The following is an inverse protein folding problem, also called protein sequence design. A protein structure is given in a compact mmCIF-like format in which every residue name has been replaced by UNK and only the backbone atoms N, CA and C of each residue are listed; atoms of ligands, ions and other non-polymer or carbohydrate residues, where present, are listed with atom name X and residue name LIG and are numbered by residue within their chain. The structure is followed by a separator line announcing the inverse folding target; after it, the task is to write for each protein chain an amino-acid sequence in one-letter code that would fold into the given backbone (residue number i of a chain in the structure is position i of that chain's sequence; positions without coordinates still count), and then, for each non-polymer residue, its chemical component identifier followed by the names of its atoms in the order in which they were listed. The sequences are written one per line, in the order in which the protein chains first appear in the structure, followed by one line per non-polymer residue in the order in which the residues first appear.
data_IF_428982375438
#
_entry.id   IF_428982375438
#
_cell.length_a   1.000
_cell.length_b   1.000
_cell.length_c   1.000
_cell.angle_alpha   90.00
_cell.angle_beta   90.00
_cell.angle_gamma   90.00
#
_symmetry.space_group_name_H-M   'P 1'
#
loop_
_entity.id
_entity.type
_entity.pdbx_description
1 polymer ?
#
# COMPACT_ATOMS: atom_id res chain seq x y z
N UNK A 1 -3.48 0.54 1.88
CA UNK A 1 -3.21 1.17 2.71
C UNK A 1 -3.88 2.82 3.08
N UNK A 2 -4.30 3.03 4.09
CA UNK A 2 -4.59 4.55 4.99
C UNK A 2 -3.14 5.01 5.50
N UNK A 3 -2.92 6.30 4.57
CA UNK A 3 -1.77 6.88 4.60
C UNK A 3 -2.42 8.10 5.29
N UNK A 4 -2.44 8.24 6.65
CA UNK A 4 -2.30 8.85 7.33
C UNK A 4 -1.26 10.12 7.30
N UNK A 5 -2.10 11.64 6.75
CA UNK A 5 -1.87 12.73 6.47
C UNK A 5 -0.80 13.35 7.85
N UNK A 6 -1.13 12.46 8.71
CA UNK A 6 -0.19 13.45 9.95
C UNK A 6 1.01 13.36 9.55
N UNK A 7 1.63 12.14 8.71
CA UNK A 7 2.91 11.73 9.05
C UNK A 7 4.01 12.05 7.76
N UNK A 8 3.17 13.33 7.26
CA UNK A 8 4.07 13.84 6.14
C UNK A 8 5.09 14.71 6.37
N UNK A 9 6.21 14.45 5.98
CA UNK A 9 7.55 14.66 6.31
C UNK A 9 8.46 15.48 5.22
N UNK A 10 8.85 16.53 5.37
CA UNK A 10 10.05 17.49 4.35
C UNK A 10 11.43 16.33 4.09
N UNK A 11 11.85 16.19 2.51
CA UNK A 11 12.91 15.42 2.30
C UNK A 11 14.14 16.03 3.50
N UNK A 12 14.00 17.63 3.67
CA UNK A 12 15.25 18.03 5.21
C UNK A 12 14.71 17.91 6.35
N UNK A 13 13.46 17.90 6.84
CA UNK A 13 13.40 16.82 8.25
C UNK A 13 14.00 15.66 8.10
N UNK A 14 13.48 14.75 7.19
CA UNK A 14 13.60 13.20 7.16
C UNK A 14 15.24 13.50 7.10
N UNK A 15 16.45 14.02 6.47
CA UNK A 15 17.94 14.20 6.37
C UNK A 15 18.06 14.39 7.99
N UNK A 16 17.77 15.59 8.42
CA UNK A 16 18.00 15.26 9.99
C UNK A 16 17.86 15.26 11.10
N UNK A 17 16.58 14.29 10.95
CA UNK A 17 15.67 13.93 11.87
C UNK A 17 15.63 12.53 11.79
N UNK A 18 16.54 11.38 11.15
CA UNK A 18 16.06 10.64 10.60
C UNK A 18 15.52 9.43 11.66
N UNK A 19 16.42 9.15 13.06
CA UNK A 19 15.78 8.37 13.90
C UNK A 19 14.48 8.69 14.83
N UNK A 20 14.12 10.17 14.37
CA UNK A 20 12.62 10.55 15.62
C UNK A 20 11.31 10.31 13.86
N UNK A 21 12.03 10.29 12.93
CA UNK A 21 11.05 9.64 12.26
C UNK A 21 11.07 8.15 12.03
N UNK A 22 11.84 7.19 11.66
CA UNK A 22 11.87 5.67 12.36
C UNK A 22 10.72 5.47 13.24
N UNK A 23 11.08 6.71 14.97
CA UNK A 23 9.74 5.97 15.96
C UNK A 23 8.66 6.58 15.58
N UNK A 24 8.57 7.52 14.45
CA UNK A 24 7.30 8.06 14.28
C UNK A 24 6.50 6.52 13.21
N UNK A 25 7.15 6.09 12.36
CA UNK A 25 7.03 4.74 12.07
C UNK A 25 6.60 3.54 12.70
N UNK A 26 7.51 3.08 14.20
CA UNK A 26 7.17 2.42 14.38
C UNK A 26 5.92 2.41 15.15
N UNK A 27 5.33 4.03 15.30
CA UNK A 27 4.21 3.93 16.18
C UNK A 27 2.92 3.59 14.78
N UNK A 28 3.21 4.67 13.86
CA UNK A 28 2.01 5.01 12.73
C UNK A 28 2.21 4.56 12.02
N UNK A 29 3.41 2.78 11.64
CA UNK A 29 3.46 2.30 10.44
C UNK A 29 4.07 2.75 9.37
N UNK A 30 3.83 3.83 9.34
CA UNK A 30 4.57 4.96 7.67
C UNK A 30 4.89 6.35 7.71
N UNK A 31 6.01 7.11 7.24
CA UNK A 31 5.79 8.12 6.70
C UNK A 31 5.80 8.48 5.35
N UNK A 32 5.56 9.66 5.26
CA UNK A 32 5.46 9.64 3.56
C UNK A 32 6.61 10.94 3.63
N UNK A 33 7.23 10.84 2.73
CA UNK A 33 8.59 12.08 2.75
C UNK A 33 8.32 12.44 1.46
N UNK A 34 8.44 14.20 0.96
CA UNK A 34 7.71 15.02 0.61
C UNK A 34 9.27 15.88 -0.12
N UNK A 35 9.24 15.81 -1.35
CA UNK A 35 10.38 16.68 -2.14
C UNK A 35 9.68 17.66 -2.99
N UNK A 36 10.31 18.75 -2.78
CA UNK A 36 9.07 19.91 -3.49
C UNK A 36 8.12 20.24 -3.16
N UNK A 37 7.63 19.96 -1.69
CA UNK A 37 6.16 19.76 -1.61
C UNK A 37 5.00 18.76 -2.30
N UNK A 38 5.83 17.36 -2.84
CA UNK A 38 5.18 16.32 -3.33
C UNK A 38 5.86 14.84 -3.00
N UNK A 39 4.71 14.29 -2.64
CA UNK A 39 4.97 13.08 -2.22
C UNK A 39 5.94 12.15 -3.24
N UNK A 40 6.89 11.53 -2.49
CA UNK A 40 8.24 11.13 -3.43
C UNK A 40 8.93 9.85 -2.97
N UNK A 41 8.91 9.62 -1.51
CA UNK A 41 9.39 8.06 -0.81
C UNK A 41 8.56 8.21 0.43
N UNK A 42 8.41 6.51 0.52
CA UNK A 42 7.92 6.13 1.77
C UNK A 42 8.60 5.64 2.35
N UNK A 43 8.70 5.80 3.89
CA UNK A 43 8.99 5.25 4.80
C UNK A 43 8.22 4.19 5.68
N UNK A 44 9.09 2.83 5.55
CA UNK A 44 7.65 1.50 6.06
C UNK A 44 8.53 0.51 7.36
N UNK A 45 8.08 -0.09 8.36
CA UNK A 45 9.07 -1.45 8.55
C UNK A 45 8.76 -2.68 7.66
N UNK A 46 10.14 -2.90 7.36
CA UNK A 46 10.17 -4.07 6.32
C UNK A 46 9.59 -5.21 6.44
N UNK A 47 9.04 -5.30 7.59
CA UNK A 47 8.41 -7.06 7.82
C UNK A 47 6.85 -6.40 7.20
N UNK A 48 6.53 -4.91 7.48
CA UNK A 48 5.21 -4.78 7.39
C UNK A 48 5.32 -4.88 5.60
N UNK A 49 6.17 -4.10 4.61
CA UNK A 49 6.88 -4.12 3.30
C UNK A 49 6.18 -5.83 3.00
N UNK A 50 7.14 -6.39 3.56
CA UNK A 50 6.86 -8.20 2.83
C UNK A 50 5.19 -8.27 2.97
N UNK A 51 4.96 -7.71 4.28
CA UNK A 51 3.99 -8.50 4.25
C UNK A 51 2.71 -7.84 3.26
N UNK A 52 2.74 -6.49 2.74
CA UNK A 52 2.20 -6.08 1.86
C UNK A 52 2.25 -6.73 0.19
N UNK A 53 3.68 -6.79 0.41
CA UNK A 53 3.99 -7.79 -1.19
C UNK A 53 3.29 -8.50 -1.92
N UNK A 54 2.72 -9.71 -0.99
CA UNK A 54 2.05 -10.77 -1.11
C UNK A 54 1.06 -10.45 -1.26
N UNK A 55 0.11 -10.10 -2.18
CA UNK A 55 -1.87 -10.56 -1.80
C UNK A 55 -1.49 -11.96 -1.67
N UNK A 56 -2.42 -11.57 -0.55
CA UNK A 56 -2.81 -13.21 -0.17
C UNK A 56 -3.29 -13.93 -1.07
N UNK A 57 -2.99 -15.63 -1.37
CA UNK A 57 -4.36 -16.24 -2.58
C UNK A 57 -5.66 -16.52 -1.78
N UNK A 58 -5.88 -15.62 -0.97
CA UNK A 58 -7.74 -15.66 -0.67
C UNK A 58 -8.17 -14.03 -0.98
N UNK A 59 -7.19 -13.35 -1.26
CA UNK A 59 -7.28 -11.91 -1.72
C UNK A 59 -7.58 -12.58 -3.53
N UNK A 60 -6.67 -13.48 -4.13
CA UNK A 60 -6.69 -13.43 -5.32
C UNK A 60 -8.14 -14.27 -5.29
N UNK A 61 -8.19 -15.02 -4.98
CA UNK A 61 -9.61 -16.06 -5.18
C UNK A 61 -10.66 -15.03 -4.95
N UNK A 62 -10.90 -14.43 -3.75
CA UNK A 62 -11.97 -13.17 -3.44
C UNK A 62 -12.37 -12.32 -4.77
N UNK A 63 -10.99 -12.04 -5.03
CA UNK A 63 -10.90 -10.86 -6.52
C UNK A 63 -11.48 -11.37 -7.41
N UNK A 64 -11.13 -12.34 -8.11
CA UNK A 64 -11.52 -13.77 -9.44
C UNK A 64 -12.90 -14.02 -8.63
N UNK A 65 -13.02 -14.19 -8.10
CA UNK A 65 -14.88 -15.01 -7.59
C UNK A 65 -15.46 -13.35 -7.91
N UNK A 66 -15.09 -12.12 -7.13
CA UNK A 66 -16.22 -11.28 -7.67
C UNK A 66 -15.95 -11.02 -8.89
N UNK A 67 -14.79 -11.01 -10.06
CA UNK A 67 -15.45 -10.79 -11.55
C UNK A 67 -15.79 -11.78 -12.29
N UNK A 68 -15.66 -13.22 -11.66
CA UNK A 68 -16.58 -14.37 -12.50
C UNK A 68 -18.19 -13.59 -12.21
N UNK A 69 -18.34 -13.65 -10.98
CA UNK A 69 -19.51 -13.14 -10.38
C UNK A 69 -20.37 -12.15 -11.30
N UNK A 70 -19.61 -10.64 -11.52
CA UNK A 70 -19.67 -9.56 -12.44
C UNK A 70 -20.25 -9.66 -13.82
N UNK A 71 -18.82 -10.86 -14.53
CA UNK A 71 -19.33 -10.99 -15.83
C UNK A 71 -19.69 -12.80 -16.29
N UNK A 72 -20.34 -13.03 -15.64
CA UNK A 72 -21.02 -14.27 -15.56
C UNK A 72 -21.72 -14.47 -16.37
N UNK A 73 -22.61 -13.71 -17.79
CA UNK A 73 -22.89 -13.52 -18.59
C UNK A 73 -21.84 -13.68 -19.74
N UNK A 74 -21.11 -13.18 -19.49
CA UNK A 74 -20.14 -13.07 -20.68
C UNK A 74 -19.48 -14.64 -20.81
N UNK A 75 -19.47 -15.61 -19.40
CA UNK A 75 -18.60 -16.17 -19.14
C UNK A 75 -19.18 -17.51 -19.44
N UNK A 76 -20.54 -17.39 -19.00
CA UNK A 76 -21.52 -18.77 -19.71
C UNK A 76 -21.62 -18.56 -21.57
N UNK A 77 -21.46 -17.24 -21.84
CA UNK A 77 -21.64 -17.37 -23.36
C UNK A 77 -19.84 -17.67 -24.20
N UNK A 78 -18.78 -17.61 -23.19
CA UNK A 78 -17.61 -17.93 -23.88
C UNK A 78 -17.91 -19.71 -23.74
N UNK A 79 -18.16 -20.39 -22.80
CA UNK A 79 -18.23 -21.33 -22.58
C UNK A 79 -19.14 -22.65 -23.61
N UNK A 80 -20.02 -22.07 -24.22
CA UNK A 80 -21.27 -22.22 -25.46
C UNK A 80 -20.36 -22.27 -26.56
N UNK A 81 -19.19 -21.64 -26.77
CA UNK A 81 -17.87 -22.33 -27.85
C UNK A 81 -17.49 -23.97 -27.43
#
# INVERSE_FOLDING_TARGET
MKIDTNNLVSITDANQNFSRIARMVDQNGAAVILKNNRPRYLLIEFQQAEGEQYASDEDIAAISNRLIQKNRKAYEELAKC
#
